data_IF_953198009845
#
_entry.id   IF_953198009845
#
_cell.length_a   1.000
_cell.length_b   1.000
_cell.length_c   1.000
_cell.angle_alpha   90.00
_cell.angle_beta   90.00
_cell.angle_gamma   90.00
#
_symmetry.space_group_name_H-M   'P 1'
#
loop_
_entity.id
_entity.type
_entity.pdbx_description
1 polymer ?
#
# COMPACT_ATOMS: atom_id res chain seq x y z
N UNK A 1 -18.58 8.91 -46.29
CA UNK A 1 -19.00 7.57 -46.55
C UNK A 1 -18.84 7.28 -45.13
N UNK A 2 -19.08 7.95 -44.08
CA UNK A 2 -19.05 7.80 -42.55
C UNK A 2 -20.02 7.99 -41.83
N UNK A 3 -21.32 8.16 -42.23
CA UNK A 3 -22.36 8.63 -41.01
C UNK A 3 -24.17 7.57 -41.46
N UNK A 4 -23.42 6.26 -41.74
CA UNK A 4 -24.44 5.28 -42.29
C UNK A 4 -24.21 4.12 -41.10
N UNK A 5 -23.50 3.65 -40.50
CA UNK A 5 -23.28 2.73 -39.43
C UNK A 5 -23.93 2.73 -38.15
N UNK A 6 -24.27 3.71 -37.93
CA UNK A 6 -25.00 3.95 -36.26
C UNK A 6 -26.67 3.62 -35.95
N UNK A 7 -26.89 3.25 -37.32
CA UNK A 7 -28.69 3.44 -37.02
C UNK A 7 -28.97 1.41 -37.38
N UNK A 8 -27.94 1.12 -36.87
CA UNK A 8 -28.37 -0.66 -37.23
C UNK A 8 -27.93 -1.61 -35.79
N UNK A 9 -27.66 -0.29 -34.26
CA UNK A 9 -27.30 -1.04 -33.50
C UNK A 9 -28.59 -1.04 -32.63
N UNK A 10 -29.22 -2.32 -32.41
CA UNK A 10 -31.01 -2.34 -31.23
C UNK A 10 -30.53 -1.56 -29.55
N UNK A 11 -31.60 -0.73 -29.41
CA UNK A 11 -31.52 -0.09 -28.42
C UNK A 11 -31.09 -1.00 -26.86
N UNK A 12 -30.91 -0.03 -26.16
CA UNK A 12 -29.91 -0.80 -24.60
C UNK A 12 -31.19 -1.14 -24.24
N UNK A 13 -32.62 -0.69 -24.38
CA UNK A 13 -34.05 -1.11 -24.26
C UNK A 13 -34.58 -2.63 -24.51
N UNK A 14 -33.90 -3.51 -25.94
CA UNK A 14 -34.35 -4.33 -26.29
C UNK A 14 -33.27 -5.69 -25.58
N UNK A 15 -32.19 -5.72 -25.12
CA UNK A 15 -31.30 -6.97 -25.06
C UNK A 15 -31.96 -7.37 -22.94
N UNK A 16 -32.35 -5.95 -22.61
CA UNK A 16 -32.64 -6.58 -21.19
C UNK A 16 -34.07 -7.25 -20.91
N UNK A 17 -34.43 -7.48 -21.96
CA UNK A 17 -36.36 -8.30 -21.36
C UNK A 17 -36.10 -9.76 -21.75
N UNK A 18 -34.85 -10.28 -21.99
CA UNK A 18 -34.95 -11.36 -22.48
C UNK A 18 -34.66 -12.77 -21.20
N UNK A 19 -33.97 -12.27 -19.94
CA UNK A 19 -33.79 -12.87 -18.83
C UNK A 19 -34.71 -12.28 -17.95
N UNK A 20 -35.49 -11.79 -17.76
CA UNK A 20 -36.41 -11.62 -16.27
C UNK A 20 -37.36 -12.42 -16.78
N UNK A 21 -37.09 -13.49 -15.61
CA UNK A 21 -38.27 -14.87 -15.50
C UNK A 21 -37.99 -15.49 -14.77
N UNK A 22 -37.46 -15.20 -13.76
CA UNK A 22 -37.30 -16.14 -12.13
C UNK A 22 -37.03 -15.50 -11.01
N UNK A 23 -38.36 -15.46 -10.55
CA UNK A 23 -38.41 -14.79 -9.25
C UNK A 23 -37.74 -15.36 -7.78
N UNK A 24 -36.82 -14.92 -7.18
CA UNK A 24 -36.48 -15.75 -5.97
C UNK A 24 -37.59 -14.87 -4.86
N UNK A 25 -38.46 -16.21 -4.05
CA UNK A 25 -39.04 -15.89 -3.15
C UNK A 25 -38.94 -14.81 -1.97
N UNK A 26 -39.84 -13.84 -0.71
CA UNK A 26 -39.66 -13.44 -0.66
C UNK A 26 -39.02 -13.65 0.89
N UNK A 27 -37.62 -13.68 1.37
CA UNK A 27 -37.05 -14.09 2.55
C UNK A 27 -35.85 -13.84 3.34
N UNK A 28 -35.67 -13.47 4.45
CA UNK A 28 -34.76 -12.67 5.28
C UNK A 28 -34.45 -11.22 4.95
N UNK A 29 -35.27 -10.45 4.75
CA UNK A 29 -35.05 -9.15 4.99
C UNK A 29 -35.29 -8.39 5.99
N UNK A 30 -35.83 -9.33 7.00
CA UNK A 30 -36.87 -9.13 8.27
C UNK A 30 -35.44 -9.75 9.59
N UNK A 31 -34.62 -10.34 9.18
CA UNK A 31 -33.75 -10.94 10.28
C UNK A 31 -32.88 -9.99 10.51
N UNK A 32 -32.25 -9.50 9.39
CA UNK A 32 -31.18 -8.60 9.68
C UNK A 32 -31.40 -6.98 10.71
N UNK A 33 -32.74 -6.87 10.09
CA UNK A 33 -33.30 -5.26 10.82
C UNK A 33 -33.50 -5.64 12.57
N UNK A 34 -34.23 -6.96 12.61
CA UNK A 34 -34.60 -7.19 13.92
C UNK A 34 -33.20 -7.24 15.24
N UNK A 35 -32.16 -7.71 14.35
CA UNK A 35 -30.85 -7.49 15.12
C UNK A 35 -29.94 -6.12 15.38
N UNK A 36 -30.83 -5.30 14.56
CA UNK A 36 -30.25 -3.62 14.46
C UNK A 36 -30.96 -3.21 15.61
N UNK A 37 -32.26 -3.39 15.73
CA UNK A 37 -33.27 -2.61 16.13
C UNK A 37 -33.51 -3.01 17.83
N UNK A 38 -32.95 -4.00 17.84
CA UNK A 38 -32.81 -4.80 19.29
C UNK A 38 -31.69 -4.37 20.54
N UNK A 39 -30.94 -3.36 20.29
CA UNK A 39 -29.77 -2.98 20.98
C UNK A 39 -30.35 -1.83 21.82
N UNK A 40 -31.11 -1.88 22.76
CA UNK A 40 -31.95 -1.02 23.86
C UNK A 40 -30.28 -0.06 24.43
N UNK A 41 -30.21 0.95 24.27
CA UNK A 41 -29.07 2.07 24.96
C UNK A 41 -28.99 1.95 26.22
N UNK A 42 -28.23 1.54 27.02
CA UNK A 42 -28.25 1.06 28.25
C UNK A 42 -26.83 2.39 28.86
N UNK A 43 -27.40 2.93 29.52
CA UNK A 43 -26.52 4.07 30.04
C UNK A 43 -25.52 4.08 31.08
N UNK A 44 -24.54 3.61 30.38
CA UNK A 44 -23.14 2.99 31.11
C UNK A 44 -22.20 3.91 31.19
N UNK A 45 -22.25 5.54 31.89
CA UNK A 45 -21.18 5.56 31.98
C UNK A 45 -20.23 4.79 32.85
N UNK A 46 -19.49 4.20 32.45
CA UNK A 46 -18.46 3.13 32.93
C UNK A 46 -17.40 4.62 32.75
N UNK A 47 -16.37 4.48 34.16
CA UNK A 47 -15.39 5.39 34.19
C UNK A 47 -14.71 3.83 34.03
N UNK A 48 -14.35 3.46 32.71
CA UNK A 48 -12.92 2.37 32.56
C UNK A 48 -12.09 2.71 33.43
N UNK A 49 -11.25 2.35 34.29
CA UNK A 49 -9.85 2.52 35.59
C UNK A 49 -9.17 1.82 34.38
N UNK A 50 -8.73 3.18 33.75
CA UNK A 50 -7.76 2.07 32.71
C UNK A 50 -6.53 2.00 33.95
N UNK A 51 -6.75 0.47 34.06
CA UNK A 51 -5.27 0.18 34.73
C UNK A 51 -4.28 -0.01 33.98
N UNK A 52 -3.19 0.62 34.38
CA UNK A 52 -2.16 1.39 33.16
C UNK A 52 -0.97 -0.57 33.37
N UNK A 53 -0.62 -1.43 32.45
CA UNK A 53 0.49 -2.69 32.85
C UNK A 53 1.27 -2.19 32.24
N UNK A 54 2.38 -3.21 33.22
CA UNK A 54 3.83 -3.01 32.40
C UNK A 54 3.84 -3.94 31.61
N UNK A 55 4.49 -3.30 30.12
CA UNK A 55 5.08 -4.86 29.61
C UNK A 55 5.66 -5.86 29.49
N UNK A 56 5.40 -6.70 29.69
CA UNK A 56 6.04 -7.65 30.45
C UNK A 56 7.44 -8.56 29.40
N UNK A 57 7.51 -7.82 28.24
CA UNK A 57 8.59 -8.27 27.13
C UNK A 57 9.74 -7.20 27.39
N UNK A 58 9.13 -6.05 27.63
CA UNK A 58 9.91 -4.76 27.48
C UNK A 58 10.25 -4.22 28.99
N UNK A 59 10.51 -4.80 30.08
CA UNK A 59 10.67 -4.18 31.12
C UNK A 59 12.08 -4.65 32.07
N UNK A 60 13.32 -3.80 31.72
CA UNK A 60 14.73 -3.96 32.73
C UNK A 60 14.38 -3.40 33.90
N UNK A 61 15.15 -4.03 34.84
CA UNK A 61 15.08 -4.48 36.39
C UNK A 61 16.16 -2.80 36.55
N UNK A 62 17.28 -3.10 35.46
CA UNK A 62 18.36 -2.07 35.64
C UNK A 62 17.51 -0.94 35.34
N UNK A 63 16.18 -0.48 34.51
CA UNK A 63 15.75 0.32 33.45
C UNK A 63 15.90 2.08 34.57
N UNK A 64 16.87 3.15 34.13
CA UNK A 64 16.36 4.14 34.98
C UNK A 64 15.29 5.16 34.39
N UNK A 65 14.25 5.01 33.77
CA UNK A 65 13.01 5.66 32.97
C UNK A 65 11.75 4.49 33.11
N UNK A 66 10.68 5.09 33.23
CA UNK A 66 9.53 4.70 32.89
C UNK A 66 8.96 5.00 31.72
N UNK A 67 8.67 4.93 30.75
CA UNK A 67 7.57 5.52 29.80
C UNK A 67 6.42 4.86 29.38
N UNK A 68 5.46 5.88 29.67
CA UNK A 68 3.91 5.38 29.23
C UNK A 68 3.70 5.66 27.97
N UNK A 69 3.50 4.97 27.19
CA UNK A 69 2.40 4.62 25.96
C UNK A 69 0.95 4.34 26.35
N UNK A 70 0.43 5.13 26.08
CA UNK A 70 -1.23 4.52 26.40
C UNK A 70 -1.79 3.82 27.36
N UNK A 71 -2.20 3.53 27.49
CA UNK A 71 -1.92 2.22 29.25
C UNK A 71 -1.10 1.37 29.05
N UNK A 72 0.15 0.87 29.00
CA UNK A 72 1.26 0.57 28.47
C UNK A 72 2.26 1.26 29.28
N UNK A 73 3.10 0.62 30.28
CA UNK A 73 4.44 1.18 30.89
C UNK A 73 5.63 0.13 30.57
N UNK A 74 6.77 1.23 29.76
CA UNK A 74 8.12 -0.03 29.76
C UNK A 74 8.82 0.92 30.10
N UNK A 75 9.73 0.11 31.33
CA UNK A 75 10.94 0.02 32.02
C UNK A 75 12.30 0.56 31.05
N UNK A 76 12.99 1.27 30.75
CA UNK A 76 14.00 1.36 30.03
C UNK A 76 15.30 2.40 30.53
N UNK A 77 16.33 2.68 29.49
CA UNK A 77 17.43 2.99 29.81
C UNK A 77 17.18 4.60 29.04
N UNK A 78 17.60 5.94 29.80
CA UNK A 78 17.68 7.00 29.30
C UNK A 78 18.67 7.48 28.04
N UNK A 79 19.89 6.67 28.67
CA UNK A 79 21.26 6.61 27.52
C UNK A 79 21.05 5.90 26.24
N UNK A 80 20.29 5.06 26.13
CA UNK A 80 19.82 3.91 25.18
C UNK A 80 18.59 5.30 24.21
N UNK A 81 17.59 5.64 24.64
CA UNK A 81 17.14 6.32 23.83
C UNK A 81 17.54 7.48 23.42
N UNK A 82 18.52 8.73 24.59
CA UNK A 82 19.44 9.57 24.37
C UNK A 82 20.56 9.60 23.26
N UNK A 83 20.89 8.17 23.01
CA UNK A 83 21.98 7.98 22.17
C UNK A 83 21.32 8.23 21.12
N UNK A 84 20.33 7.88 20.47
CA UNK A 84 19.65 7.76 18.92
C UNK A 84 18.50 8.72 18.81
N UNK A 85 18.18 9.56 19.92
CA UNK A 85 16.96 10.38 19.44
C UNK A 85 17.41 11.86 20.40
N UNK A 86 17.86 12.97 19.52
CA UNK A 86 17.88 14.31 19.96
C UNK A 86 16.65 14.64 20.83
N UNK A 87 15.52 14.43 20.43
CA UNK A 87 14.09 14.46 21.06
C UNK A 87 14.15 13.73 22.51
N UNK A 88 14.47 12.20 22.71
CA UNK A 88 14.49 11.61 23.79
C UNK A 88 15.70 12.69 25.11
N UNK A 89 16.93 12.79 24.57
CA UNK A 89 17.81 13.52 24.85
C UNK A 89 17.41 14.86 25.38
N UNK A 90 16.96 15.66 24.55
CA UNK A 90 15.75 16.99 25.36
C UNK A 90 15.03 17.31 26.15
N UNK A 91 13.94 15.81 26.45
CA UNK A 91 13.04 15.36 27.23
C UNK A 91 13.96 14.74 28.24
N UNK A 92 14.66 14.47 28.30
CA UNK A 92 15.18 13.84 29.78
C UNK A 92 15.69 14.97 30.62
N UNK A 93 16.07 15.64 29.85
CA UNK A 93 17.21 16.82 30.54
C UNK A 93 15.94 18.02 31.39
N UNK A 94 14.79 18.25 31.01
CA UNK A 94 14.03 18.78 31.95
C UNK A 94 13.46 18.42 32.59
N UNK A 95 13.30 19.14 33.97
CA UNK A 95 13.21 17.84 35.91
C UNK A 95 11.73 17.19 35.16
N UNK A 96 11.55 16.47 35.35
CA UNK A 96 10.00 15.52 35.57
C UNK A 96 9.40 15.39 36.46
N UNK A 97 7.91 15.48 36.80
CA UNK A 97 7.49 15.01 38.43
C UNK A 97 8.05 13.78 38.28
N UNK A 98 8.27 13.91 39.76
CA UNK A 98 8.49 12.89 40.20
C UNK A 98 7.33 11.55 40.22
N UNK A 99 7.58 10.51 40.10
CA UNK A 99 6.19 9.05 40.51
C UNK A 99 6.17 9.42 41.55
N UNK A 100 6.83 9.90 42.79
CA UNK A 100 5.84 10.42 43.97
C UNK A 100 4.87 11.53 43.95
N UNK A 101 4.78 12.55 42.88
CA UNK A 101 3.59 12.90 42.30
C UNK A 101 2.41 12.43 41.94
N UNK A 102 2.50 11.11 41.50
CA UNK A 102 1.56 10.19 40.95
C UNK A 102 1.50 8.98 41.55
N UNK A 103 1.88 8.52 42.44
CA UNK A 103 1.72 7.95 43.65
C UNK A 103 0.40 7.22 44.06
N UNK A 104 -0.68 7.90 43.90
CA UNK A 104 -1.97 7.23 44.16
C UNK A 104 -3.10 7.23 43.58
N UNK A 105 -3.01 6.70 42.21
CA UNK A 105 -3.35 6.57 41.15
C UNK A 105 -2.93 5.25 40.04
N UNK A 106 -1.80 4.66 40.56
CA UNK A 106 -0.96 3.43 39.55
C UNK A 106 -0.99 2.34 40.66
N UNK A 107 -1.63 1.37 40.11
CA UNK A 107 -1.16 0.26 41.54
C UNK A 107 0.02 -0.18 40.94
N UNK A 108 0.94 0.22 40.67
CA UNK A 108 2.58 -0.45 40.27
C UNK A 108 3.00 0.14 41.38
N UNK A 109 2.91 -0.21 42.84
CA UNK A 109 3.40 0.32 44.11
C UNK A 109 4.76 -0.46 44.28
N UNK A 110 5.39 -1.50 44.34
CA UNK A 110 6.29 -1.66 44.36
C UNK A 110 7.52 -1.74 43.03
N UNK A 111 7.30 -1.39 42.41
CA UNK A 111 8.25 -1.70 41.08
C UNK A 111 8.88 -0.50 40.71
N UNK A 112 8.27 0.97 41.40
CA UNK A 112 8.72 2.00 40.43
C UNK A 112 9.58 2.93 41.28
N UNK A 113 9.93 2.33 42.74
CA UNK A 113 10.39 2.92 43.89
C UNK A 113 11.59 3.76 42.90
N UNK A 114 11.51 4.69 42.72
CA UNK A 114 12.83 6.18 42.05
C UNK A 114 12.88 5.91 40.88
N UNK A 115 12.12 5.60 39.81
CA UNK A 115 11.90 5.52 38.59
C UNK A 115 11.23 6.74 38.33
N UNK A 116 11.66 7.27 37.37
CA UNK A 116 11.25 8.65 37.04
C UNK A 116 9.98 8.62 35.49
N UNK A 117 8.36 8.40 35.64
CA UNK A 117 7.70 8.46 34.76
C UNK A 117 7.76 9.47 33.75
N UNK A 118 7.98 8.84 32.25
CA UNK A 118 7.55 9.85 31.68
C UNK A 118 5.98 9.29 30.40
N UNK A 119 4.94 10.65 30.38
CA UNK A 119 4.11 9.79 29.66
C UNK A 119 3.91 10.61 28.00
N UNK A 120 4.34 9.68 26.88
CA UNK A 120 4.36 9.90 25.47
C UNK A 120 2.75 9.76 24.98
N UNK A 121 2.09 10.44 23.37
CA UNK A 121 1.16 10.37 23.44
C UNK A 121 1.37 9.06 22.25
N UNK A 122 1.98 8.26 22.02
CA UNK A 122 2.26 7.27 21.04
C UNK A 122 0.92 6.13 21.39
N UNK A 123 1.07 4.88 20.36
CA UNK A 123 0.32 4.10 21.10
C UNK A 123 1.24 2.94 21.70
N UNK A 124 1.21 2.16 22.61
CA UNK A 124 2.02 1.08 23.13
C UNK A 124 2.19 0.01 21.97
N UNK A 125 1.81 0.27 20.75
CA UNK A 125 2.31 -0.87 19.67
C UNK A 125 3.03 -0.05 19.31
N UNK A 126 2.84 1.20 18.60
CA UNK A 126 3.87 1.78 17.92
C UNK A 126 5.48 2.17 18.93
N UNK A 127 5.24 1.87 20.03
CA UNK A 127 6.40 2.35 21.22
C UNK A 127 7.17 1.24 21.39
N UNK A 128 6.17 0.07 21.67
CA UNK A 128 6.78 -1.07 21.51
C UNK A 128 7.84 -1.79 19.99
N UNK A 129 7.25 -1.38 19.25
CA UNK A 129 7.95 -1.36 18.17
C UNK A 129 9.19 -0.63 17.57
N UNK A 130 9.31 0.63 17.83
CA UNK A 130 11.12 1.69 18.06
C UNK A 130 11.71 0.87 19.39
N UNK A 131 10.96 0.60 20.77
CA UNK A 131 11.95 0.15 21.67
C UNK A 131 12.70 -1.52 20.92
N UNK A 132 11.86 -2.43 20.76
CA UNK A 132 12.72 -3.40 19.84
C UNK A 132 13.54 -3.19 18.84
N UNK A 133 13.44 -2.16 17.73
CA UNK A 133 14.44 -1.84 16.88
C UNK A 133 15.64 -1.46 17.79
N UNK A 134 15.31 -0.37 18.74
CA UNK A 134 16.77 0.01 19.77
C UNK A 134 17.47 -0.84 20.61
N UNK A 135 16.59 -1.94 20.87
CA UNK A 135 17.83 -3.13 22.02
C UNK A 135 18.01 -4.31 21.01
N UNK A 136 17.23 -4.40 20.37
CA UNK A 136 17.03 -5.84 19.45
C UNK A 136 17.22 -5.92 18.03
N UNK A 137 17.99 -4.99 17.53
CA UNK A 137 18.18 -4.46 15.85
C UNK A 137 18.54 -5.56 15.18
N UNK A 138 19.65 -6.36 15.89
CA UNK A 138 20.42 -7.35 14.66
C UNK A 138 19.43 -8.61 14.11
N UNK A 139 18.28 -8.66 15.25
CA UNK A 139 16.94 -9.77 14.67
C UNK A 139 16.00 -9.07 14.57
N UNK A 140 15.90 -8.14 15.04
CA UNK A 140 14.18 -6.94 14.88
C UNK A 140 14.61 -6.69 13.54
N UNK A 141 15.36 -5.94 13.10
CA UNK A 141 15.26 -5.66 11.24
C UNK A 141 16.26 -6.58 10.79
N UNK A 142 16.11 -7.87 11.06
CA UNK A 142 17.23 -8.86 9.74
C UNK A 142 16.95 -8.66 8.41
N UNK A 143 18.45 -8.00 7.78
CA UNK A 143 18.08 -7.92 5.85
C UNK A 143 17.51 -9.26 5.42
N UNK A 144 17.48 -10.67 6.07
CA UNK A 144 17.85 -11.43 5.00
C UNK A 144 15.43 -12.23 5.15
N UNK A 145 15.11 -11.29 6.27
CA UNK A 145 13.83 -11.74 6.45
C UNK A 145 12.60 -10.15 6.31
N UNK A 146 11.84 -10.83 5.34
CA UNK A 146 10.50 -9.88 4.86
C UNK A 146 10.33 -9.27 5.93
N UNK A 147 10.05 -7.94 6.40
CA UNK A 147 9.61 -7.22 7.89
C UNK A 147 7.75 -6.98 7.21
N UNK A 148 6.83 -7.43 7.94
CA UNK A 148 5.21 -6.76 7.94
C UNK A 148 5.53 -5.26 7.69
N UNK A 149 4.37 -4.90 6.38
CA UNK A 149 4.30 -3.42 6.21
C UNK A 149 4.13 -2.73 7.39
N UNK A 150 3.10 -3.19 8.51
CA UNK A 150 2.39 -2.57 9.60
C UNK A 150 3.30 -1.99 10.70
N UNK A 151 4.36 -3.01 10.75
CA UNK A 151 5.86 -2.80 11.60
C UNK A 151 6.59 -1.67 11.03
N UNK A 152 6.96 -1.90 10.02
CA UNK A 152 7.96 -0.71 9.37
C UNK A 152 7.00 0.67 9.51
N UNK A 153 5.58 0.46 9.35
CA UNK A 153 5.15 1.57 9.31
C UNK A 153 5.30 2.35 10.80
N UNK A 154 4.92 1.76 11.43
CA UNK A 154 5.10 2.20 12.87
C UNK A 154 6.20 2.57 13.75
N UNK A 155 7.44 1.98 12.69
CA UNK A 155 8.90 2.23 13.14
C UNK A 155 9.24 3.52 12.12
N UNK A 156 8.97 3.89 11.03
CA UNK A 156 8.76 4.98 10.14
C UNK A 156 8.02 6.17 11.48
N UNK A 157 6.60 5.81 11.66
CA UNK A 157 6.21 6.84 12.67
C UNK A 157 6.91 7.43 13.99
N UNK A 158 7.30 6.53 14.39
CA UNK A 158 8.41 6.65 15.23
C UNK A 158 9.48 7.43 15.53
N UNK A 159 10.43 6.53 13.78
CA UNK A 159 11.62 7.36 13.84
C UNK A 159 11.47 8.56 13.20
N UNK A 160 10.43 9.24 12.36
CA UNK A 160 10.30 10.60 12.07
C UNK A 160 9.84 11.15 13.60
N UNK A 161 8.80 10.48 13.77
CA UNK A 161 8.63 11.69 15.19
C UNK A 161 9.53 11.72 16.10
N UNK A 162 10.86 11.06 16.25
CA UNK A 162 11.62 10.87 17.41
C UNK A 162 13.13 11.12 17.05
N UNK A 163 13.30 11.66 15.09
CA UNK A 163 14.32 11.91 15.00
C UNK A 163 15.58 10.86 14.73
N UNK A 164 14.93 9.54 15.12
CA UNK A 164 15.55 8.30 14.92
C UNK A 164 16.53 8.35 13.44
N UNK A 165 17.71 9.21 12.87
CA UNK A 165 17.52 9.16 11.41
C UNK A 165 17.82 7.53 10.89
N UNK A 166 19.15 6.58 11.54
CA UNK A 166 19.69 5.59 10.61
C UNK A 166 18.19 4.59 10.83
N UNK A 167 17.34 4.81 11.75
CA UNK A 167 15.86 4.14 11.75
C UNK A 167 14.86 4.41 10.44
N UNK A 168 15.00 5.88 10.41
CA UNK A 168 14.37 6.05 9.19
C UNK A 168 14.33 6.27 7.78
N UNK A 169 15.80 5.86 7.79
CA UNK A 169 16.35 5.66 6.51
C UNK A 169 16.85 4.01 6.55
N UNK A 170 16.71 2.95 7.17
CA UNK A 170 16.69 1.85 7.05
C UNK A 170 15.26 1.35 6.54
N UNK A 171 14.15 1.77 7.49
CA UNK A 171 12.33 2.05 7.42
C UNK A 171 12.58 2.34 5.61
N UNK A 172 12.96 3.33 5.61
CA UNK A 172 12.87 4.03 4.26
C UNK A 172 13.30 3.02 3.17
N UNK A 173 14.45 2.52 3.01
CA UNK A 173 15.60 1.80 2.32
C UNK A 173 14.30 0.53 1.95
N UNK A 174 13.54 -0.13 2.90
CA UNK A 174 13.28 -1.31 3.03
C UNK A 174 11.24 -0.96 2.00
N UNK A 175 11.50 0.17 2.27
CA UNK A 175 9.74 0.85 1.91
C UNK A 175 9.61 1.00 0.53
N UNK A 176 10.98 1.56 -0.19
CA UNK A 176 11.13 2.12 -1.33
C UNK A 176 11.18 0.20 -2.45
N UNK A 177 11.58 -0.15 -1.61
CA UNK A 177 11.73 -1.50 -3.04
C UNK A 177 9.63 -2.24 -3.13
N UNK A 178 9.01 -1.63 -2.37
CA UNK A 178 7.78 -2.16 -2.78
C UNK A 178 7.03 -0.78 -3.13
N UNK A 179 7.54 0.20 -2.69
CA UNK A 179 6.91 1.79 -3.25
C UNK A 179 8.17 2.44 -4.19
N UNK A 180 8.37 2.18 -5.04
CA UNK A 180 9.48 2.47 -5.68
C UNK A 180 9.39 3.95 -6.49
N UNK A 181 10.29 4.52 -6.71
CA UNK A 181 9.94 5.78 -7.81
C UNK A 181 11.33 5.51 -9.39
N UNK A 182 11.15 4.09 -9.33
CA UNK A 182 12.12 3.55 -10.42
C UNK A 182 11.05 2.45 -10.63
N UNK A 183 10.54 2.66 -12.31
CA UNK A 183 9.79 1.44 -12.98
C UNK A 183 10.42 0.11 -12.74
N UNK A 184 11.91 0.25 -12.84
CA UNK A 184 13.03 -0.78 -13.33
C UNK A 184 12.33 -1.90 -11.68
N UNK A 185 12.11 -1.23 -10.59
CA UNK A 185 12.00 -2.11 -9.42
C UNK A 185 10.65 -1.95 -9.46
N UNK A 186 9.47 -1.25 -10.17
CA UNK A 186 8.24 -1.66 -9.82
C UNK A 186 8.02 -3.16 -9.86
N UNK A 187 7.24 -3.27 -8.66
CA UNK A 187 7.34 -4.86 -8.55
C UNK A 187 5.70 -5.43 -9.02
N UNK A 188 5.58 -6.46 -9.72
CA UNK A 188 3.97 -7.07 -10.42
C UNK A 188 3.23 -7.07 -8.67
N UNK A 189 3.82 -7.26 -7.90
CA UNK A 189 2.93 -7.10 -6.14
C UNK A 189 3.84 -6.30 -5.38
N UNK A 190 3.07 -6.03 -4.63
CA UNK A 190 4.24 -4.74 -3.50
C UNK A 190 4.99 -5.70 -2.71
N UNK A 191 4.88 -7.00 -2.47
CA UNK A 191 5.36 -7.49 -1.66
C UNK A 191 7.07 -7.97 -2.06
N UNK A 192 7.97 -7.89 -1.38
CA UNK A 192 9.32 -7.92 -1.44
C UNK A 192 9.87 -8.57 -0.71
N UNK A 193 11.32 -9.45 -0.81
CA UNK A 193 12.32 -9.98 -0.22
C UNK A 193 12.20 -8.68 1.48
N UNK A 194 12.10 -7.62 1.12
CA UNK A 194 12.54 -6.63 1.96
C UNK A 194 11.10 -6.51 3.13
N UNK A 195 10.44 -6.19 2.81
CA UNK A 195 8.61 -5.91 3.13
C UNK A 195 7.74 -6.99 2.57
N UNK A 196 6.50 -7.57 3.36
CA UNK A 196 5.43 -7.98 2.88
C UNK A 196 4.44 -6.99 3.02
N UNK A 197 3.91 -6.46 2.47
CA UNK A 197 2.59 -5.74 1.74
C UNK A 197 1.39 -6.10 1.67
N UNK A 198 0.09 -6.04 2.43
CA UNK A 198 -1.30 -6.63 2.07
C UNK A 198 -1.80 -5.59 1.26
N UNK A 199 -3.02 -6.32 0.51
CA UNK A 199 -3.74 -4.65 -0.77
C UNK A 199 -4.22 -3.83 -0.05
N UNK A 200 -4.27 -4.09 1.43
CA UNK A 200 -5.55 -2.89 2.74
C UNK A 200 -4.63 -2.11 3.17
N UNK A 201 -2.89 -2.25 2.94
CA UNK A 201 -1.71 -1.33 3.51
C UNK A 201 -1.65 0.00 2.66
N UNK A 202 -2.23 -0.24 1.71
CA UNK A 202 -2.27 0.92 0.55
C UNK A 202 -2.43 2.38 0.92
N UNK A 203 -3.88 2.78 1.39
CA UNK A 203 -4.25 3.44 2.09
C UNK A 203 -3.02 4.49 3.21
N UNK A 204 -3.25 3.44 4.41
CA UNK A 204 -1.84 3.70 5.55
C UNK A 204 -0.49 4.07 4.70
N UNK A 205 -0.25 3.12 3.79
CA UNK A 205 1.21 3.96 3.20
C UNK A 205 1.37 4.78 2.48
N UNK A 206 -0.23 5.43 2.18
CA UNK A 206 0.06 6.73 1.40
C UNK A 206 -0.17 7.71 2.60
N UNK A 207 -0.79 7.53 3.26
CA UNK A 207 -1.27 8.96 4.56
C UNK A 207 0.41 8.81 4.93
N UNK A 208 1.13 7.77 5.53
CA UNK A 208 2.23 7.64 6.04
C UNK A 208 3.35 8.47 5.42
N UNK A 209 3.25 8.16 3.75
CA UNK A 209 4.59 8.88 3.38
C UNK A 209 3.92 10.09 3.00
N UNK A 210 2.60 10.44 3.18
CA UNK A 210 2.67 12.45 3.01
C UNK A 210 3.37 12.82 4.65
N UNK A 211 2.91 12.01 5.98
CA UNK A 211 3.58 12.19 7.10
C UNK A 211 5.22 12.46 7.26
N UNK A 212 5.57 11.52 6.25
CA UNK A 212 6.86 11.36 6.96
C UNK A 212 7.72 12.45 5.89
N UNK A 213 7.08 13.51 4.85
CA UNK A 213 7.58 13.78 3.72
C UNK A 213 8.35 12.97 2.63
N UNK A 214 7.87 11.91 2.32
CA UNK A 214 8.13 11.11 1.39
C UNK A 214 7.45 11.03 0.13
N UNK A 215 7.32 12.46 -0.47
CA UNK A 215 7.14 12.57 -1.97
C UNK A 215 7.45 11.57 -2.74
N UNK A 216 8.42 11.07 -2.74
CA UNK A 216 8.95 10.10 -3.95
C UNK A 216 8.27 9.03 -4.08
N UNK A 217 7.80 8.40 -2.89
CA UNK A 217 7.08 7.33 -3.04
C UNK A 217 5.11 7.46 -3.05
N UNK A 218 4.78 8.64 -2.68
CA UNK A 218 3.24 8.85 -3.30
C UNK A 218 2.97 8.24 -4.04
N UNK A 219 3.37 8.57 -5.79
CA UNK A 219 2.42 7.77 -6.88
C UNK A 219 2.73 6.52 -6.60
N UNK A 220 3.70 5.51 -6.26
CA UNK A 220 3.62 4.65 -5.70
C UNK A 220 2.54 4.16 -5.07
N UNK A 221 2.54 4.68 -3.79
CA UNK A 221 0.95 4.06 -2.90
C UNK A 221 -0.07 4.55 -3.15
N UNK A 222 -0.69 5.65 -3.93
CA UNK A 222 -1.70 6.19 -4.70
C UNK A 222 -2.11 5.38 -5.82
N UNK A 223 -0.91 4.83 -6.54
CA UNK A 223 -1.45 3.28 -7.51
C UNK A 223 -1.91 2.46 -6.61
N UNK A 224 -1.61 1.96 -5.46
CA UNK A 224 -1.98 0.60 -5.05
C UNK A 224 -3.21 0.88 -4.66
N UNK A 225 -3.34 2.43 -4.42
CA UNK A 225 -5.00 2.56 -3.46
C UNK A 225 -5.98 2.59 -4.44
N UNK A 226 -5.15 2.50 -5.91
CA UNK A 226 -5.92 2.94 -7.16
C UNK A 226 -6.65 0.84 -7.53
N UNK A 227 -6.22 0.42 -6.76
CA UNK A 227 -6.32 -0.96 -6.98
C UNK A 227 -7.05 -2.21 -6.00
N UNK A 228 -6.86 -1.13 -4.96
CA UNK A 228 -7.93 -1.52 -3.74
C UNK A 228 -9.71 -1.89 -4.56
N UNK A 229 -10.63 -2.59 -3.67
CA UNK A 229 -11.69 -2.94 -3.39
C UNK A 229 -12.20 -1.36 -3.31
N UNK A 230 -13.51 -1.20 -4.18
CA UNK A 230 -14.13 0.00 -3.87
C UNK A 230 -14.97 0.18 -2.22
N UNK A 231 -15.29 -0.51 -1.59
CA UNK A 231 -15.60 -0.78 -0.66
C UNK A 231 -15.17 -0.17 0.11
N UNK A 232 -13.61 -1.21 0.85
CA UNK A 232 -12.96 -0.78 1.29
C UNK A 232 -12.01 0.50 1.17
N UNK A 233 -11.56 1.66 0.13
CA UNK A 233 -11.57 2.32 -0.07
C UNK A 233 -12.54 3.86 0.35
N UNK A 234 -13.68 3.50 0.17
CA UNK A 234 -14.78 4.11 0.48
C UNK A 234 -15.09 4.22 2.19
N UNK A 235 -14.74 3.11 2.53
CA UNK A 235 -15.52 3.04 4.04
C UNK A 235 -14.35 2.93 5.15
N UNK A 236 -12.64 3.09 4.42
CA UNK A 236 -11.96 2.72 5.17
C UNK A 236 -11.35 1.35 5.54
N UNK A 237 -9.89 1.09 5.92
CA UNK A 237 -9.27 0.07 6.10
C UNK A 237 -9.20 -0.20 7.93
N UNK A 238 -9.63 -0.93 8.75
CA UNK A 238 -9.15 -1.09 10.40
C UNK A 238 -7.87 -1.29 10.23
N UNK A 239 -7.25 -0.26 10.99
CA UNK A 239 -5.87 -0.41 11.27
C UNK A 239 -5.87 -1.97 11.93
N UNK A 240 -3.98 -2.51 12.39
CA UNK A 240 -3.52 -3.77 12.76
C UNK A 240 -3.84 -3.78 14.35
N UNK A 241 -4.16 -2.76 14.60
CA UNK A 241 -4.17 -2.24 16.09
C UNK A 241 -5.88 -1.91 16.35
N UNK A 242 -6.82 -2.36 15.99
CA UNK A 242 -8.37 -2.56 15.83
C UNK A 242 -8.71 -0.98 15.93
N UNK A 243 -7.70 -0.03 16.66
CA UNK A 243 -8.81 1.33 17.29
C UNK A 243 -8.77 2.25 16.03
N UNK A 244 -8.35 2.50 15.13
CA UNK A 244 -8.21 3.40 13.89
C UNK A 244 -8.99 3.21 12.46
N UNK A 245 -9.83 3.95 11.76
CA UNK A 245 -9.98 3.82 10.46
C UNK A 245 -9.21 4.23 9.41
N UNK A 246 -8.03 3.95 9.08
CA UNK A 246 -7.49 4.38 8.13
C UNK A 246 -8.64 4.58 6.78
N UNK A 247 -7.93 6.03 6.20
CA UNK A 247 -8.60 6.64 5.04
C UNK A 247 -7.79 7.19 4.14
N UNK A 248 -8.08 7.70 2.99
CA UNK A 248 -7.45 8.56 2.46
C UNK A 248 -8.32 9.65 2.62
N UNK A 249 -8.40 11.17 2.39
CA UNK A 249 -8.93 11.89 2.68
C UNK A 249 -9.71 12.20 1.42
N UNK A 250 -11.00 13.38 1.54
CA UNK A 250 -11.92 13.37 0.54
C UNK A 250 -11.72 13.75 -0.86
N UNK A 251 -10.18 14.59 -0.67
CA UNK A 251 -9.56 15.23 -2.45
C UNK A 251 -8.85 14.15 -2.72
N UNK A 252 -8.29 13.34 -1.93
CA UNK A 252 -7.55 12.38 -2.53
C UNK A 252 -7.89 10.69 -2.51
N UNK A 253 -9.08 10.56 -1.92
CA UNK A 253 -10.12 9.79 -2.59
C UNK A 253 -11.22 10.13 -3.80
N UNK A 254 -11.36 11.41 -4.26
CA UNK A 254 -11.95 11.96 -5.27
C UNK A 254 -10.48 11.90 -6.53
N UNK A 255 -9.71 12.09 -6.03
CA UNK A 255 -8.57 11.76 -7.31
C UNK A 255 -7.95 10.64 -7.27
N UNK A 256 -8.13 9.88 -6.39
CA UNK A 256 -7.87 8.02 -6.79
C UNK A 256 -9.04 7.33 -7.27
N UNK A 257 -10.48 7.77 -7.04
CA UNK A 257 -11.55 7.42 -8.40
C UNK A 257 -11.76 8.08 -9.60
N UNK A 258 -11.02 9.18 -9.89
CA UNK A 258 -10.86 9.87 -11.24
C UNK A 258 -9.32 8.64 -12.00
N UNK A 259 -8.31 8.78 -11.12
CA UNK A 259 -7.41 8.23 -11.52
C UNK A 259 -7.59 6.44 -12.22
N UNK A 260 -8.00 6.19 -10.88
CA UNK A 260 -8.65 4.31 -11.48
C UNK A 260 -9.61 4.54 -12.79
N UNK A 261 -10.46 5.73 -13.12
CA UNK A 261 -11.04 5.33 -14.52
C UNK A 261 -9.87 6.15 -15.54
N UNK A 262 -9.23 6.74 -15.00
CA UNK A 262 -8.45 7.00 -16.42
C UNK A 262 -7.37 6.01 -16.69
N UNK A 263 -7.15 5.36 -15.30
CA UNK A 263 -6.01 3.72 -15.66
C UNK A 263 -6.91 2.74 -16.56
N UNK A 264 -8.09 2.41 -16.07
CA UNK A 264 -8.78 1.74 -16.77
C UNK A 264 -9.22 2.14 -18.21
N UNK A 265 -9.29 2.84 -18.79
CA UNK A 265 -9.86 3.71 -19.94
C UNK A 265 -7.96 3.28 -20.79
N UNK A 266 -6.83 3.51 -19.75
CA UNK A 266 -5.46 3.63 -20.52
C UNK A 266 -5.38 1.66 -21.05
N UNK A 267 -6.00 1.28 -19.73
CA UNK A 267 -5.78 0.25 -19.94
C UNK A 267 -6.52 -1.13 -21.10
N UNK A 268 -7.39 -0.72 -21.14
CA UNK A 268 -8.88 -0.76 -22.28
C UNK A 268 -7.99 -0.31 -23.85
N UNK A 269 -7.86 0.40 -23.49
CA UNK A 269 -7.15 1.22 -24.95
C UNK A 269 -5.76 0.62 -25.12
N UNK A 270 -5.00 -0.27 -24.35
CA UNK A 270 -4.03 -0.87 -24.85
C UNK A 270 -4.33 -2.07 -25.02
N UNK A 271 -5.43 -2.96 -24.40
CA UNK A 271 -5.96 -3.85 -25.00
C UNK A 271 -6.29 -4.02 -26.54
N UNK A 272 -7.03 -2.73 -26.49
CA UNK A 272 -7.77 -2.34 -28.12
C UNK A 272 -6.79 -2.18 -29.15
N UNK A 273 -5.32 -1.96 -29.01
CA UNK A 273 -4.49 -1.26 -29.80
C UNK A 273 -3.26 -2.39 -29.97
N UNK A 274 -3.00 -3.34 -28.50
CA UNK A 274 -1.55 -3.85 -28.46
C UNK A 274 -1.18 -5.01 -30.12
N UNK A 275 -2.85 -5.96 -30.71
CA UNK A 275 -2.10 -6.09 -32.00
C UNK A 275 -2.31 -5.64 -33.18
N UNK A 276 -3.03 -4.09 -32.84
CA UNK A 276 -2.86 -4.03 -34.06
C UNK A 276 -1.86 -3.56 -34.95
N UNK A 277 -1.71 -3.38 -36.46
CA UNK A 277 -0.86 -3.24 -37.38
C UNK A 277 -0.01 -2.24 -37.01
N UNK A 278 1.01 -2.08 -37.74
CA UNK A 278 1.63 -2.57 -38.46
C UNK A 278 2.60 -3.89 -37.74
N UNK A 279 2.83 -5.43 -38.04
CA UNK A 279 4.00 -6.16 -37.88
C UNK A 279 5.18 -5.76 -37.87
N UNK A 280 5.78 -6.65 -37.15
CA UNK A 280 7.16 -5.96 -37.05
C UNK A 280 8.02 -6.25 -38.37
N UNK A 281 9.42 -5.02 -38.69
CA UNK A 281 9.18 -5.32 -39.87
C UNK A 281 10.41 -6.34 -40.42
N UNK A 282 10.46 -7.10 -38.84
CA UNK A 282 11.54 -8.61 -39.64
C UNK A 282 10.67 -9.53 -39.68
N UNK A 283 9.32 -9.65 -39.49
CA UNK A 283 8.27 -10.33 -39.68
C UNK A 283 8.40 -11.62 -41.39
N UNK A 284 9.05 -12.82 -40.72
CA UNK A 284 9.08 -12.91 -42.15
C UNK A 284 7.89 -13.64 -42.89
N UNK A 285 7.39 -13.23 -44.58
CA UNK A 285 6.58 -13.48 -44.87
C UNK A 285 5.75 -14.93 -44.91
N UNK A 286 6.39 -15.92 -44.60
CA UNK A 286 5.51 -16.93 -44.05
C UNK A 286 5.32 -17.55 -42.86
N UNK A 287 5.56 -16.53 -42.42
CA UNK A 287 4.56 -16.65 -40.50
C UNK A 287 3.14 -15.74 -40.95
N UNK A 288 1.83 -16.40 -40.15
CA UNK A 288 1.01 -15.85 -39.59
C UNK A 288 0.53 -15.14 -39.45
N UNK A 289 1.92 -14.13 -38.15
CA UNK A 289 1.36 -13.35 -37.56
C UNK A 289 0.28 -12.20 -37.33
N UNK A 290 0.06 -11.84 -38.94
CA UNK A 290 -1.25 -11.26 -39.20
C UNK A 290 -2.50 -11.66 -38.99
N UNK A 291 -2.48 -12.95 -39.42
CA UNK A 291 -3.85 -13.89 -38.95
C UNK A 291 -3.60 -13.99 -37.56
N UNK A 292 -2.67 -14.55 -36.60
CA UNK A 292 -2.90 -14.44 -35.17
C UNK A 292 -2.81 -13.27 -34.86
N UNK A 293 -2.42 -12.02 -35.13
CA UNK A 293 -3.15 -10.57 -34.42
C UNK A 293 -4.09 -10.36 -34.67
N UNK A 294 -4.90 -10.70 -36.03
CA UNK A 294 -6.54 -10.52 -35.84
C UNK A 294 -7.57 -11.23 -35.32
N UNK A 295 -6.92 -12.64 -35.11
CA UNK A 295 -7.67 -13.51 -34.15
C UNK A 295 -7.99 -13.14 -32.53
N UNK A 296 -6.64 -12.84 -32.26
CA UNK A 296 -6.10 -12.23 -30.65
C UNK A 296 -7.38 -10.70 -30.89
N UNK A 297 -7.13 -9.88 -31.93
CA UNK A 297 -7.65 -8.82 -31.86
C UNK A 297 -8.75 -8.97 -31.85
N UNK A 298 -9.85 -9.96 -32.07
CA UNK A 298 -11.31 -9.93 -32.30
C UNK A 298 -11.71 -10.67 -31.43
N UNK A 299 -11.31 -11.91 -30.30
CA UNK A 299 -11.64 -13.16 -29.66
C UNK A 299 -11.69 -13.00 -28.30
N UNK A 300 -10.62 -12.80 -28.02
CA UNK A 300 -9.71 -12.24 -26.62
C UNK A 300 -10.00 -10.87 -26.18
N UNK A 301 -9.68 -9.82 -27.19
CA UNK A 301 -10.09 -8.59 -26.24
C UNK A 301 -11.58 -8.31 -26.53
N UNK A 302 -12.44 -8.95 -26.68
CA UNK A 302 -13.20 -8.61 -26.66
C UNK A 302 -14.07 -9.16 -24.97
N UNK A 303 -13.80 -10.33 -25.01
CA UNK A 303 -13.69 -11.11 -23.13
C UNK A 303 -13.31 -9.80 -22.50
N UNK A 304 -11.64 -9.62 -22.85
CA UNK A 304 -11.09 -9.04 -21.91
C UNK A 304 -11.47 -8.04 -21.80
N UNK A 305 -12.52 -6.67 -22.21
CA UNK A 305 -13.00 -5.43 -22.09
C UNK A 305 -13.69 -5.71 -20.41
N UNK A 306 -14.46 -6.75 -20.02
CA UNK A 306 -15.40 -6.94 -19.24
C UNK A 306 -14.35 -7.04 -18.22
N UNK A 307 -13.45 -7.60 -18.21
CA UNK A 307 -12.77 -8.21 -16.86
C UNK A 307 -11.46 -6.89 -16.55
N UNK A 308 -11.07 -5.70 -17.72
CA UNK A 308 -10.10 -5.07 -17.45
C UNK A 308 -10.19 -3.81 -16.10
N UNK A 309 -9.31 -4.00 -15.40
CA UNK A 309 -9.47 -3.32 -14.07
C UNK A 309 -8.02 -1.87 -14.35
N UNK A 310 -7.95 -1.38 -13.30
CA UNK A 310 -7.59 -0.24 -13.34
C UNK A 310 -5.94 -0.59 -13.18
N UNK A 311 -5.23 -1.95 -13.29
CA UNK A 311 -3.63 -2.59 -13.34
C UNK A 311 -3.06 -2.44 -14.39
N UNK A 312 -3.13 -0.94 -15.31
CA UNK A 312 -2.42 -0.87 -16.42
C UNK A 312 -0.61 -1.15 -16.02
N UNK A 313 0.09 -0.90 -15.15
CA UNK A 313 1.66 -1.48 -14.41
C UNK A 313 1.63 -2.63 -14.42
N UNK A 314 0.56 -3.61 -14.39
CA UNK A 314 0.92 -5.31 -14.50
C UNK A 314 1.25 -5.62 -15.85
N UNK A 315 1.88 -6.90 -15.67
CA UNK A 315 2.78 -7.21 -16.61
C UNK A 315 2.05 -8.54 -18.07
N UNK A 316 0.46 -7.88 -17.30
CA UNK A 316 -0.56 -8.97 -17.67
C UNK A 316 -0.35 -9.63 -19.37
N UNK A 317 -0.41 -8.26 -20.39
CA UNK A 317 -0.28 -8.32 -21.52
C UNK A 317 0.97 -9.08 -22.15
N UNK A 318 2.07 -9.14 -21.19
CA UNK A 318 3.74 -9.59 -21.34
C UNK A 318 3.39 -10.79 -21.45
N UNK A 319 3.09 -11.26 -20.31
CA UNK A 319 2.87 -12.41 -19.89
C UNK A 319 1.75 -13.80 -20.55
N UNK A 320 0.95 -12.43 -21.54
CA UNK A 320 -0.19 -13.07 -21.72
C UNK A 320 0.65 -13.64 -23.36
N UNK A 321 1.21 -12.74 -24.25
CA UNK A 321 1.67 -13.20 -24.99
C UNK A 321 3.11 -14.07 -24.97
N UNK A 322 3.61 -14.30 -24.20
CA UNK A 322 4.82 -15.62 -24.09
C UNK A 322 3.82 -16.48 -24.14
N UNK A 323 2.57 -17.00 -22.62
CA UNK A 323 1.76 -17.84 -22.89
C UNK A 323 1.63 -18.57 -24.38
N UNK A 324 1.32 -17.15 -25.59
CA UNK A 324 0.71 -17.50 -26.53
C UNK A 324 2.20 -18.43 -27.32
N UNK A 325 2.74 -17.79 -27.23
CA UNK A 325 4.02 -17.65 -27.97
C UNK A 325 4.50 -19.47 -27.56
N UNK A 326 4.22 -19.96 -26.12
CA UNK A 326 4.43 -21.19 -26.31
C UNK A 326 3.47 -22.66 -26.86
N UNK A 327 2.29 -21.81 -27.28
CA UNK A 327 1.18 -22.36 -27.70
C UNK A 327 1.16 -22.73 -29.68
N UNK A 328 1.57 -21.16 -29.93
CA UNK A 328 1.47 -21.36 -31.51
C UNK A 328 2.93 -21.09 -32.33
N UNK A 329 3.92 -21.92 -32.39
CA UNK A 329 5.00 -21.72 -33.33
C UNK A 329 4.52 -21.09 -34.80
N UNK A 330 3.90 -20.52 -34.87
CA UNK A 330 3.19 -20.03 -36.48
C UNK A 330 3.17 -17.78 -35.87
N UNK A 331 3.72 -18.15 -34.95
CA UNK A 331 4.37 -16.32 -34.05
C UNK A 331 5.75 -16.19 -34.12
N UNK A 332 6.05 -15.46 -34.91
CA UNK A 332 7.54 -14.91 -34.83
C UNK A 332 8.31 -14.25 -33.50
N UNK A 333 9.50 -14.67 -33.17
CA UNK A 333 9.89 -13.19 -31.93
C UNK A 333 9.94 -12.01 -32.09
N UNK A 334 10.30 -11.48 -33.48
CA UNK A 334 10.62 -10.43 -33.97
C UNK A 334 8.91 -9.37 -33.60
N UNK A 335 7.85 -10.58 -34.01
CA UNK A 335 6.21 -9.77 -33.75
C UNK A 335 6.34 -9.87 -31.83
N UNK A 336 6.30 -10.93 -31.59
CA UNK A 336 6.24 -11.10 -29.72
C UNK A 336 7.41 -9.67 -29.42
N UNK A 337 7.74 -9.73 -29.53
CA UNK A 337 8.90 -8.38 -29.29
C UNK A 337 8.60 -7.03 -29.46
N UNK A 338 7.85 -7.05 -30.58
CA UNK A 338 7.40 -5.57 -31.01
C UNK A 338 6.19 -5.47 -29.88
N UNK A 339 5.23 -6.82 -29.70
CA UNK A 339 3.96 -6.66 -28.91
C UNK A 339 4.68 -6.28 -27.21
N UNK A 340 5.69 -6.79 -26.87
CA UNK A 340 6.40 -6.64 -25.35
C UNK A 340 6.49 -4.87 -25.44
N UNK A 341 7.58 -4.73 -26.19
CA UNK A 341 7.56 -3.32 -26.92
C UNK A 341 6.56 -2.29 -26.86
N UNK A 342 5.29 -2.50 -27.15
CA UNK A 342 4.27 -1.80 -27.08
C UNK A 342 3.69 -1.46 -25.57
N UNK A 343 2.89 -3.13 -25.04
CA UNK A 343 3.03 -3.00 -23.70
C UNK A 343 3.96 -2.18 -22.53
N UNK A 344 5.40 -2.56 -22.94
CA UNK A 344 6.14 -1.92 -21.87
C UNK A 344 6.19 0.17 -22.14
N UNK A 345 5.96 0.49 -23.57
CA UNK A 345 5.68 1.48 -23.65
C UNK A 345 4.29 2.32 -23.33
N UNK A 346 3.29 1.66 -23.38
CA UNK A 346 2.35 1.77 -22.44
C UNK A 346 2.28 1.81 -21.06
N UNK A 347 2.55 1.05 -20.30
CA UNK A 347 3.20 0.62 -18.97
C UNK A 347 3.82 1.80 -18.70
N UNK A 348 4.74 2.49 -19.22
CA UNK A 348 5.73 3.50 -18.48
C UNK A 348 5.07 4.88 -19.47
N UNK A 349 4.22 5.32 -20.19
CA UNK A 349 3.42 6.14 -20.41
C UNK A 349 2.10 6.09 -18.89
N UNK A 350 1.24 5.41 -18.74
CA UNK A 350 0.93 5.17 -17.04
C UNK A 350 1.76 5.73 -15.95
N UNK A 351 3.10 5.20 -16.05
CA UNK A 351 4.23 5.61 -14.80
C UNK A 351 4.25 6.62 -14.99
N UNK A 352 4.95 7.32 -15.60
CA UNK A 352 5.22 8.77 -15.99
C UNK A 352 3.83 9.61 -15.31
N UNK A 353 2.87 9.50 -15.84
CA UNK A 353 1.80 10.21 -15.18
C UNK A 353 0.97 10.26 -13.66
N UNK A 354 1.55 8.73 -13.09
CA UNK A 354 1.44 8.58 -11.94
C UNK A 354 1.53 9.95 -10.89
N UNK A 355 2.78 10.43 -10.82
CA UNK A 355 2.70 11.74 -9.74
C UNK A 355 1.89 12.86 -10.13
N UNK A 356 1.13 12.79 -10.75
CA UNK A 356 0.05 13.61 -11.70
C UNK A 356 -1.28 13.48 -10.67
N UNK A 357 -1.44 11.84 -11.14
CA UNK A 357 -2.73 11.29 -10.53
C UNK A 357 -2.59 11.80 -8.72
N UNK A 358 -1.47 11.09 -7.95
CA UNK A 358 -0.82 11.59 -6.70
C UNK A 358 -1.44 13.01 -6.40
N UNK A 359 -0.82 14.09 -7.62
CA UNK A 359 -1.16 15.46 -6.92
C UNK A 359 -0.08 16.10 -6.70
N UNK A 360 1.29 15.54 -7.04
CA UNK A 360 2.82 15.75 -6.73
C UNK A 360 3.15 15.64 -8.01
N UNK A 361 4.62 16.52 -7.35
CA UNK A 361 5.63 16.75 -8.60
C UNK A 361 7.04 15.94 -7.83
N UNK A 362 7.36 15.17 -8.55
CA UNK A 362 8.94 14.34 -8.12
C UNK A 362 9.78 14.45 -9.51
N UNK A 363 10.81 15.05 -8.67
CA UNK A 363 11.96 15.42 -9.85
C UNK A 363 12.50 13.78 -10.38
N UNK A 364 12.77 14.02 -11.49
CA UNK A 364 13.58 12.52 -11.85
C UNK A 364 12.39 11.78 -12.38
N UNK A 365 11.26 11.64 -11.76
CA UNK A 365 10.18 10.88 -12.50
C UNK A 365 10.10 10.08 -13.80
N UNK A 366 10.16 9.23 -13.77
CA UNK A 366 9.80 8.36 -15.06
C UNK A 366 10.87 8.97 -16.08
N UNK A 367 12.37 9.39 -15.50
CA UNK A 367 13.31 9.48 -16.11
C UNK A 367 14.19 7.81 -16.30
N UNK A 368 14.84 7.23 -17.34
CA UNK A 368 15.43 5.81 -17.68
C UNK A 368 16.86 6.85 -16.31
N UNK A 369 16.85 6.18 -15.26
CA UNK A 369 18.03 6.31 -14.19
C UNK A 369 18.73 4.98 -14.74
N UNK A 370 19.80 4.95 -15.88
CA UNK A 370 20.25 3.57 -16.52
C UNK A 370 21.41 4.13 -14.99
N UNK A 371 21.51 3.23 -14.44
CA UNK A 371 22.41 2.86 -13.24
C UNK A 371 24.06 2.11 -14.13
N UNK A 372 24.42 3.06 -14.95
CA UNK A 372 25.77 1.85 -15.43
C UNK A 372 26.54 1.45 -13.72
N UNK A 373 26.21 0.42 -13.56
CA UNK A 373 27.03 -0.19 -12.00
C UNK A 373 28.77 0.02 -13.18
N UNK A 374 29.24 0.75 -13.06
CA UNK A 374 30.87 0.49 -13.07
C UNK A 374 31.32 -0.54 -12.40
N UNK A 375 31.13 -1.80 -12.82
CA UNK A 375 31.78 -2.35 -12.38
C UNK A 375 33.48 -2.43 -12.40
N UNK A 376 34.46 -1.32 -11.30
CA UNK A 376 35.66 -1.75 -11.75
C UNK A 376 35.86 -0.99 -10.00
N UNK A 377 36.02 -1.64 -9.23
CA UNK A 377 37.41 -0.97 -7.70
C UNK A 377 36.65 -1.81 -6.84
N UNK A 378 37.02 -3.22 -6.89
CA UNK A 378 37.94 -3.38 -5.27
C UNK A 378 38.45 -4.71 -5.39
#
# INVERSE_FOLDING_TARGET
MQAALWEKLPSFAEIGAKHLDAAPAPGNVSLCRAIYDAVDPCPVQATVESTRDADSDIWFEDGNVAILAGSTAFRVHKGQLSRHSDIFDGLFRIPQASASDIESSLGFVDSMEGCPLVTVSDTAFDFKHLLHALYDSAEYLNPMVAIPFYVLAALARMAHKYQVDWLLAEVTRRLKTAFSDQFTMWPGDLSTSCVSVQDNDAVEAFNLFRRIDRVDMLPAAFYACCQMDLSELVHGVIHVTGAVVEKLDIDDLERCLRARREMKESHVKLALTLFRDPLSPTCPTENRCGDVCGDCHSCDMEEYYFVADANILGPHFSEYIESYMEDDPAFCDGCAQMLKDRDLAARLSAWRSLPGYAGVSVQGWGSAQAKTVNADGL
#
